data_IF_323737989185
#
_entry.id   IF_323737989185
#
_cell.length_a   1.000
_cell.length_b   1.000
_cell.length_c   1.000
_cell.angle_alpha   90.00
_cell.angle_beta   90.00
_cell.angle_gamma   90.00
#
_symmetry.space_group_name_H-M   'P 1'
#
loop_
_entity.id
_entity.type
_entity.pdbx_description
1 polymer ?
#
# COMPACT_ATOMS: atom_id res chain seq x y z
N UNK A 1 9.81 -34.24 8.21
CA UNK A 1 11.01 -33.04 8.69
C UNK A 1 11.09 -33.14 7.13
N UNK A 2 11.21 -32.28 6.26
CA UNK A 2 11.87 -31.89 4.99
C UNK A 2 13.41 -31.89 4.95
N UNK A 3 14.31 -31.94 4.09
CA UNK A 3 15.46 -31.83 3.91
C UNK A 3 15.52 -30.62 3.81
N UNK A 4 15.95 -29.75 4.81
CA UNK A 4 16.55 -28.26 4.89
C UNK A 4 17.95 -28.45 4.18
N UNK A 5 18.64 -28.04 3.30
CA UNK A 5 19.82 -28.26 2.42
C UNK A 5 20.65 -27.00 3.50
N UNK A 6 21.32 -27.68 4.48
CA UNK A 6 22.66 -27.08 5.28
C UNK A 6 23.14 -26.13 4.61
N UNK A 7 23.74 -26.14 3.12
CA UNK A 7 24.51 -25.18 2.66
C UNK A 7 23.92 -23.82 2.34
N UNK A 8 22.87 -23.74 2.58
CA UNK A 8 21.62 -22.47 2.01
C UNK A 8 22.52 -21.28 2.82
N UNK A 9 22.59 -20.28 1.98
CA UNK A 9 23.59 -18.81 2.59
C UNK A 9 22.03 -18.33 3.40
N UNK A 10 22.42 -17.75 4.62
CA UNK A 10 21.70 -16.79 5.20
C UNK A 10 21.03 -15.37 4.23
N UNK A 11 19.59 -15.68 4.16
CA UNK A 11 19.37 -14.26 3.45
C UNK A 11 19.66 -13.07 3.82
N UNK A 12 20.01 -12.20 3.04
CA UNK A 12 19.96 -10.44 2.97
C UNK A 12 19.35 -10.26 4.39
N UNK A 13 19.55 -9.40 5.10
CA UNK A 13 18.61 -9.02 6.82
C UNK A 13 17.15 -8.31 6.70
N UNK A 14 16.95 -7.72 5.30
CA UNK A 14 15.46 -7.18 4.69
C UNK A 14 14.54 -8.53 4.62
N UNK A 15 15.27 -9.30 3.82
CA UNK A 15 14.68 -10.57 3.34
C UNK A 15 13.99 -11.37 4.18
N UNK A 16 15.32 -11.88 5.68
CA UNK A 16 15.09 -12.45 6.54
C UNK A 16 14.11 -11.52 7.41
N UNK A 17 13.84 -10.61 7.56
CA UNK A 17 12.96 -9.70 8.69
C UNK A 17 11.74 -9.59 7.76
N UNK A 18 11.55 -9.68 6.42
CA UNK A 18 10.22 -10.00 6.29
C UNK A 18 9.76 -11.52 6.57
N UNK A 19 10.77 -12.35 5.91
CA UNK A 19 9.94 -13.65 6.39
C UNK A 19 9.08 -14.41 8.01
N UNK A 20 10.62 -13.67 8.67
CA UNK A 20 10.38 -13.42 9.67
C UNK A 20 8.73 -13.01 10.68
N UNK A 21 8.49 -11.39 9.76
CA UNK A 21 7.30 -10.82 10.41
C UNK A 21 5.87 -11.70 9.68
N UNK A 22 6.40 -12.01 8.61
CA UNK A 22 4.97 -12.95 8.19
C UNK A 22 5.04 -14.35 8.92
N UNK A 23 6.00 -14.99 9.74
CA UNK A 23 6.36 -15.78 9.87
C UNK A 23 5.44 -15.56 11.58
N UNK A 24 5.49 -14.53 12.14
CA UNK A 24 5.04 -13.74 13.21
C UNK A 24 3.50 -13.41 13.27
N UNK A 25 3.16 -13.02 12.29
CA UNK A 25 1.79 -13.03 11.38
C UNK A 25 0.69 -13.89 11.78
N UNK A 26 1.57 -14.99 10.71
CA UNK A 26 0.49 -16.57 10.71
C UNK A 26 0.45 -16.53 11.92
N UNK A 27 1.63 -17.15 13.30
CA UNK A 27 1.56 -17.60 14.28
C UNK A 27 0.79 -17.21 15.57
N UNK A 28 0.72 -15.65 15.46
CA UNK A 28 -0.60 -14.90 16.51
C UNK A 28 -1.63 -15.17 15.62
N UNK A 29 -1.74 -15.40 14.51
CA UNK A 29 -3.47 -15.60 13.83
C UNK A 29 -3.50 -14.36 13.33
N UNK A 30 -2.84 -13.06 12.95
CA UNK A 30 -3.60 -11.98 12.78
C UNK A 30 -4.79 -12.13 11.63
N UNK A 31 -6.57 -10.97 11.80
CA UNK A 31 -6.92 -11.12 11.05
C UNK A 31 -6.85 -10.14 9.52
N UNK A 32 -5.61 -9.23 10.31
CA UNK A 32 -4.95 -8.61 8.64
C UNK A 32 -3.46 -7.81 8.90
N UNK A 33 -2.72 -7.62 8.33
CA UNK A 33 -1.44 -7.40 8.21
C UNK A 33 -1.06 -6.10 7.27
N UNK A 34 -1.13 -5.33 7.96
CA UNK A 34 -0.60 -3.90 6.85
C UNK A 34 0.63 -3.89 6.71
N UNK A 35 1.54 -4.32 5.53
CA UNK A 35 2.72 -4.58 5.04
C UNK A 35 3.27 -3.05 4.26
N UNK A 36 4.08 -2.44 4.90
CA UNK A 36 4.89 -1.98 4.34
C UNK A 36 6.02 -2.73 3.78
N UNK A 37 6.38 -1.23 2.14
CA UNK A 37 7.14 -2.22 1.03
C UNK A 37 8.11 -1.30 1.70
N UNK A 38 9.62 -2.04 1.57
CA UNK A 38 10.77 -2.01 2.00
C UNK A 38 11.46 -0.73 0.86
N UNK A 39 11.62 -1.45 -0.06
CA UNK A 39 12.12 -0.29 -0.72
C UNK A 39 11.04 -0.30 -2.27
N UNK A 40 10.93 0.89 -3.60
CA UNK A 40 10.40 0.74 -4.88
C UNK A 40 8.96 -0.11 -4.27
N UNK A 41 8.80 -1.25 -5.01
CA UNK A 41 7.59 -2.48 -5.07
C UNK A 41 7.75 -3.63 -5.74
N UNK A 42 7.91 -3.87 -7.03
CA UNK A 42 7.92 -4.78 -7.75
C UNK A 42 8.90 -5.15 -7.46
N UNK A 43 10.24 -5.10 -6.64
CA UNK A 43 11.15 -6.06 -6.62
C UNK A 43 11.42 -6.22 -5.25
N UNK A 44 10.41 -6.27 -4.05
CA UNK A 44 10.63 -5.93 -2.84
C UNK A 44 10.51 -6.96 -2.26
N UNK A 45 11.10 -7.07 -1.17
CA UNK A 45 10.71 -8.80 -0.45
C UNK A 45 9.39 -8.71 0.33
N UNK A 46 8.90 -7.67 -0.05
CA UNK A 46 7.00 -8.01 0.91
C UNK A 46 5.85 -8.30 -0.37
N UNK A 47 7.21 -8.36 -1.65
CA UNK A 47 5.83 -8.37 -2.65
C UNK A 47 5.86 -9.64 -3.03
N UNK A 48 6.31 -10.41 -2.61
CA UNK A 48 5.57 -12.21 -2.65
C UNK A 48 4.13 -12.35 -1.74
N UNK A 49 3.18 -11.39 -1.73
CA UNK A 49 1.92 -11.13 -1.29
C UNK A 49 1.15 -11.34 -3.07
N UNK A 50 0.87 -12.21 -2.75
CA UNK A 50 -0.27 -12.67 -4.21
C UNK A 50 -1.37 -12.01 -3.93
N UNK A 51 -2.63 -11.96 -3.15
CA UNK A 51 -3.58 -11.42 -3.35
C UNK A 51 -3.96 -10.63 -1.91
N UNK A 52 -3.67 -9.60 -1.78
CA UNK A 52 -3.43 -8.19 -1.12
C UNK A 52 -4.72 -7.87 -0.96
N UNK A 53 -5.35 -7.63 0.06
CA UNK A 53 -6.79 -7.57 0.18
C UNK A 53 -7.77 -6.15 -0.39
N UNK A 54 -6.74 -5.14 -0.47
CA UNK A 54 -5.96 -3.69 -0.87
C UNK A 54 -4.72 -3.31 -1.00
N UNK A 55 -4.22 -2.74 -2.17
CA UNK A 55 -3.01 -2.02 -2.08
C UNK A 55 -3.09 -0.41 -1.91
N UNK A 56 -2.37 0.32 -1.77
CA UNK A 56 -1.94 1.54 -1.39
C UNK A 56 -0.82 2.30 -1.94
N UNK A 57 -0.67 3.35 -2.83
CA UNK A 57 0.48 4.60 -2.76
C UNK A 57 0.38 5.49 -2.40
N UNK A 58 1.06 5.63 -1.58
CA UNK A 58 0.75 7.50 -1.04
C UNK A 58 1.70 8.18 -1.80
N UNK A 59 2.47 9.53 -1.15
CA UNK A 59 3.23 10.52 -2.19
C UNK A 59 4.06 9.99 -2.98
N UNK A 60 4.55 10.40 -3.99
CA UNK A 60 6.07 9.85 -5.07
C UNK A 60 6.99 10.97 -4.97
N UNK A 61 7.85 10.72 -4.20
CA UNK A 61 9.09 11.54 -4.37
C UNK A 61 10.36 11.67 -5.36
N UNK A 62 11.42 12.13 -5.60
CA UNK A 62 12.38 11.76 -6.03
C UNK A 62 13.29 10.44 -5.13
N UNK A 63 13.28 9.96 -4.27
CA UNK A 63 13.49 9.11 -3.52
C UNK A 63 14.38 7.83 -4.01
N UNK A 64 15.38 7.54 -3.52
CA UNK A 64 16.45 6.21 -4.14
C UNK A 64 16.59 6.20 -5.64
N UNK A 65 17.05 7.29 -6.01
CA UNK A 65 17.36 7.45 -7.43
C UNK A 65 18.48 6.38 -8.07
N UNK A 66 19.12 6.14 -7.20
CA UNK A 66 20.42 4.91 -7.74
C UNK A 66 20.11 3.61 -7.88
N UNK A 67 18.75 3.52 -7.16
CA UNK A 67 17.99 1.83 -7.57
C UNK A 67 16.98 2.20 -8.39
N UNK A 68 15.85 3.03 -7.90
CA UNK A 68 14.19 3.26 -8.68
C UNK A 68 14.68 4.03 -10.15
N UNK A 69 15.61 4.89 -10.32
CA UNK A 69 15.57 5.47 -11.44
C UNK A 69 15.67 7.10 -10.97
N UNK A 70 16.44 7.89 -12.13
CA UNK A 70 15.98 9.13 -11.69
C UNK A 70 15.47 9.90 -12.67
N UNK A 71 14.31 9.56 -12.33
CA UNK A 71 12.58 10.22 -13.23
C UNK A 71 11.55 9.87 -11.89
N UNK A 72 10.50 10.52 -12.08
CA UNK A 72 9.13 9.93 -11.12
C UNK A 72 8.66 9.22 -11.59
N UNK A 73 8.49 9.33 -12.95
CA UNK A 73 7.97 8.06 -13.94
C UNK A 73 8.56 6.85 -13.47
N UNK A 74 9.48 6.48 -13.58
CA UNK A 74 10.47 5.45 -13.21
C UNK A 74 10.55 4.75 -11.60
N UNK A 75 10.33 5.74 -11.33
CA UNK A 75 9.83 5.57 -9.56
C UNK A 75 8.51 5.04 -9.54
N UNK A 76 7.78 5.57 -10.14
CA UNK A 76 6.48 5.40 -9.73
C UNK A 76 5.58 3.61 -10.62
N UNK A 77 6.92 3.77 -11.78
CA UNK A 77 6.95 2.40 -12.54
C UNK A 77 7.38 1.03 -11.54
N UNK A 78 8.15 1.31 -10.30
CA UNK A 78 8.99 0.60 -9.51
C UNK A 78 7.40 0.16 -8.23
N UNK A 79 6.94 1.60 -7.70
CA UNK A 79 6.07 1.46 -6.68
C UNK A 79 4.89 0.41 -7.18
N UNK A 80 4.61 1.10 -8.02
CA UNK A 80 3.33 0.27 -9.33
C UNK A 80 2.93 -0.81 -8.66
N UNK A 81 4.46 -1.92 -8.74
CA UNK A 81 4.98 -3.17 -9.29
C UNK A 81 3.80 -3.75 -7.70
N UNK A 82 3.25 -3.35 -6.49
CA UNK A 82 2.63 -4.07 -5.79
C UNK A 82 1.30 -4.07 -6.35
N UNK A 83 0.73 -3.46 -7.25
CA UNK A 83 -0.56 -3.59 -7.44
C UNK A 83 -0.57 -5.02 -8.18
N UNK A 84 -1.75 -5.47 -7.65
CA UNK A 84 -2.28 -7.38 -8.17
C UNK A 84 -3.75 -7.40 -8.95
N UNK A 85 -3.71 -8.15 -10.50
CA UNK A 85 -5.36 -8.21 -10.59
C UNK A 85 -6.07 -8.74 -9.22
N UNK A 86 -7.19 -8.12 -9.79
CA UNK A 86 -8.39 -8.21 -9.00
C UNK A 86 -8.78 -7.51 -8.00
N UNK A 87 -7.33 -6.46 -7.51
CA UNK A 87 -7.60 -6.18 -6.15
C UNK A 87 -7.51 -4.58 -6.55
N UNK A 88 -8.44 -3.60 -5.70
CA UNK A 88 -8.28 -2.22 -6.37
C UNK A 88 -6.98 -1.50 -5.72
N UNK A 89 -6.94 -1.07 -6.14
CA UNK A 89 -5.67 0.06 -5.94
C UNK A 89 -5.98 1.65 -5.39
N UNK A 90 -5.42 2.23 -4.83
CA UNK A 90 -5.50 3.69 -4.12
C UNK A 90 -4.65 4.41 -3.95
N UNK A 91 -4.19 5.67 -4.31
CA UNK A 91 -3.34 6.58 -4.56
C UNK A 91 -3.70 7.53 -3.91
N UNK A 92 -2.77 8.75 -3.60
CA UNK A 92 -2.90 10.23 -3.59
C UNK A 92 -3.37 11.30 -5.03
N UNK A 93 -2.81 12.53 -4.58
CA UNK A 93 -2.20 13.14 -5.74
C UNK A 93 -1.12 13.33 -5.92
N UNK A 94 -0.59 12.83 -7.31
CA UNK A 94 0.38 12.92 -7.47
C UNK A 94 1.01 13.51 -8.74
N UNK A 95 1.95 13.97 -8.49
CA UNK A 95 2.97 14.64 -9.88
C UNK A 95 2.49 13.77 -11.21
N UNK A 96 2.01 14.28 -12.36
CA UNK A 96 1.70 14.24 -13.21
C UNK A 96 2.95 12.72 -14.01
N UNK A 97 3.95 12.72 -13.85
CA UNK A 97 4.22 11.65 -14.41
C UNK A 97 4.26 10.29 -13.44
N UNK A 98 4.47 10.33 -12.15
CA UNK A 98 4.16 9.21 -11.18
C UNK A 98 2.31 8.81 -11.59
N UNK A 99 1.36 9.74 -11.55
CA UNK A 99 -0.08 9.61 -11.99
C UNK A 99 -0.09 8.54 -13.77
N UNK A 100 0.33 9.21 -14.59
CA UNK A 100 0.71 7.80 -15.50
C UNK A 100 0.97 6.80 -15.65
N UNK A 101 2.30 6.59 -14.64
CA UNK A 101 2.38 5.09 -14.33
C UNK A 101 2.21 4.38 -13.58
N UNK A 102 1.02 4.80 -12.52
CA UNK A 102 0.42 4.54 -11.96
C UNK A 102 -1.34 3.92 -12.33
N UNK A 103 -1.58 4.88 -13.36
CA UNK A 103 -2.68 4.84 -14.16
C UNK A 103 -2.37 3.54 -15.42
N UNK A 104 -1.12 3.88 -15.63
CA UNK A 104 -1.17 2.67 -17.09
C UNK A 104 -1.10 1.56 -16.32
N UNK A 105 -0.52 0.96 -15.19
CA UNK A 105 -0.08 -0.22 -14.40
C UNK A 105 -1.59 -0.57 -14.12
N UNK A 106 -2.07 0.07 -13.73
CA UNK A 106 -3.90 -0.20 -13.45
C UNK A 106 -4.52 -0.65 -14.32
N UNK A 107 -3.82 -0.07 -15.62
CA UNK A 107 -4.89 -0.50 -16.66
C UNK A 107 -4.28 -1.91 -17.21
N UNK A 108 -2.89 -1.95 -17.26
CA UNK A 108 -2.33 -3.28 -17.86
C UNK A 108 -2.82 -4.88 -17.05
N UNK A 109 -3.60 -4.10 -15.69
CA UNK A 109 -4.03 -5.07 -14.89
C UNK A 109 -5.54 -4.93 -14.84
N UNK A 110 -6.00 -3.94 -15.69
CA UNK A 110 -7.88 -4.16 -15.56
C UNK A 110 -8.45 -4.05 -14.13
N UNK A 111 -7.43 -3.28 -13.39
CA UNK A 111 -8.11 -2.44 -11.90
C UNK A 111 -8.53 -1.47 -12.05
N UNK A 112 -9.45 -1.04 -11.35
CA UNK A 112 -10.04 0.74 -10.59
C UNK A 112 -8.54 0.93 -9.50
N UNK A 113 -8.22 2.26 -10.10
CA UNK A 113 -6.94 2.93 -9.66
C UNK A 113 -8.04 4.30 -8.45
N UNK A 114 -7.93 4.73 -7.67
CA UNK A 114 -8.72 5.46 -6.72
C UNK A 114 -8.02 6.58 -6.91
N UNK A 115 -7.88 7.55 -6.52
CA UNK A 115 -7.31 8.93 -6.12
C UNK A 115 -8.38 9.29 -5.32
N UNK A 116 -7.40 8.95 -3.48
CA UNK A 116 -8.45 9.53 -2.52
C UNK A 116 -7.81 11.20 -2.25
N UNK A 117 -8.91 11.90 -1.59
CA UNK A 117 -8.59 13.33 -1.00
C UNK A 117 -7.81 13.05 -0.11
N UNK A 118 -7.34 14.66 0.50
CA UNK A 118 -6.95 14.46 1.97
C UNK A 118 -8.23 14.66 2.68
N UNK A 119 -7.86 13.83 3.93
CA UNK A 119 -9.01 13.47 4.83
C UNK A 119 -9.29 15.28 5.88
N UNK A 120 -10.63 15.75 5.04
CA UNK A 120 -10.97 16.61 5.47
C UNK A 120 -11.34 16.87 7.49
N UNK A 121 -10.82 17.97 8.37
CA UNK A 121 -11.09 17.84 9.53
C UNK A 121 -12.28 17.92 9.73
N UNK A 122 -13.12 18.33 9.34
CA UNK A 122 -14.84 18.20 9.23
C UNK A 122 -15.19 16.78 9.78
N UNK A 123 -14.70 15.80 9.53
CA UNK A 123 -14.87 14.40 8.92
C UNK A 123 -14.08 14.15 10.47
N UNK A 124 -13.25 14.76 10.94
CA UNK A 124 -12.62 14.15 12.13
C UNK A 124 -13.00 14.09 13.88
N UNK A 125 -14.69 14.68 13.98
CA UNK A 125 -15.43 14.75 15.07
C UNK A 125 -14.46 15.37 16.26
N UNK A 126 -13.95 16.12 16.03
CA UNK A 126 -13.55 16.87 16.81
C UNK A 126 -12.01 16.23 17.06
N UNK A 127 -11.65 15.03 16.30
CA UNK A 127 -10.37 14.19 16.81
C UNK A 127 -9.68 15.07 16.39
N UNK A 128 -8.42 15.27 16.46
CA UNK A 128 -6.37 15.79 15.42
C UNK A 128 -5.82 14.41 15.62
N UNK A 129 -5.63 14.71 14.57
CA UNK A 129 -4.01 14.00 14.21
C UNK A 129 -3.07 13.57 15.15
N UNK A 130 -2.30 12.59 15.58
CA UNK A 130 -1.37 12.86 16.60
C UNK A 130 -0.03 12.83 15.91
N UNK A 131 -0.14 13.61 14.32
CA UNK A 131 0.96 13.79 13.86
C UNK A 131 0.79 15.03 13.48
N UNK A 132 1.82 15.84 13.61
CA UNK A 132 2.06 17.15 12.79
C UNK A 132 2.32 17.07 11.00
N UNK A 133 2.15 18.21 10.64
CA UNK A 133 1.89 18.38 9.10
C UNK A 133 0.82 18.61 8.12
N UNK A 134 1.13 19.19 7.49
CA UNK A 134 -0.69 19.32 6.73
C UNK A 134 -0.64 18.07 5.20
N UNK A 135 0.58 17.29 5.02
CA UNK A 135 0.75 15.88 4.34
C UNK A 135 0.34 14.95 5.17
N UNK A 136 -0.03 15.09 6.57
CA UNK A 136 -0.57 13.97 7.25
C UNK A 136 -2.17 13.61 7.12
N UNK A 137 -2.91 14.82 6.58
CA UNK A 137 -3.82 14.61 6.21
C UNK A 137 -4.39 13.88 4.59
N UNK A 138 -3.26 14.24 3.82
CA UNK A 138 -3.07 13.37 2.80
C UNK A 138 -3.19 11.65 3.17
N UNK A 139 -2.06 11.32 3.99
CA UNK A 139 -1.81 10.33 4.19
C UNK A 139 -2.96 9.38 5.15
N UNK A 140 -3.44 10.21 6.11
CA UNK A 140 -4.71 9.98 7.05
C UNK A 140 -5.99 9.54 5.95
N UNK A 141 -6.14 10.24 5.06
CA UNK A 141 -7.42 9.86 4.09
C UNK A 141 -7.29 8.87 3.10
N UNK A 142 -5.86 8.70 2.97
CA UNK A 142 -5.38 7.11 1.69
C UNK A 142 -5.53 6.08 2.89
N UNK A 143 -5.18 6.41 4.07
CA UNK A 143 -5.32 4.88 5.57
C UNK A 143 -6.72 5.01 5.23
N UNK A 144 -7.50 6.10 5.93
CA UNK A 144 -8.83 5.44 6.13
C UNK A 144 -9.98 5.28 4.77
N UNK A 145 -9.25 5.23 3.30
CA UNK A 145 -9.76 4.89 2.54
C UNK A 145 -9.29 3.24 2.20
N UNK A 146 -8.08 2.58 2.37
CA UNK A 146 -7.42 1.33 2.73
C UNK A 146 -8.72 0.36 3.76
N UNK A 147 -8.57 1.26 4.38
CA UNK A 147 -9.44 0.45 6.34
C UNK A 147 -11.44 0.71 5.44
N UNK A 148 -11.39 1.36 5.04
CA UNK A 148 -12.78 1.38 4.58
C UNK A 148 -12.86 0.18 3.44
N UNK A 149 -12.13 -0.10 2.68
CA UNK A 149 -12.09 -1.35 1.70
C UNK A 149 -11.59 -2.18 2.21
N UNK A 150 -11.11 -2.64 3.43
CA UNK A 150 -10.79 -4.09 3.59
C UNK A 150 -11.60 -4.67 4.24
N UNK A 151 -12.86 -3.28 5.18
CA UNK A 151 -13.70 -3.72 5.62
C UNK A 151 -14.98 -4.19 4.98
N UNK A 152 -15.34 -3.62 3.72
CA UNK A 152 -16.14 -3.72 3.09
C UNK A 152 -15.63 -5.63 2.20
N UNK A 153 -14.84 -5.69 1.80
CA UNK A 153 -14.11 -6.96 0.99
C UNK A 153 -13.89 -8.03 2.28
N UNK A 154 -13.61 -7.58 3.50
CA UNK A 154 -13.91 -9.17 4.20
C UNK A 154 -14.99 -8.98 5.10
N UNK A 155 -16.19 -8.48 4.74
CA UNK A 155 -17.37 -8.89 5.27
C UNK A 155 -18.11 -7.97 6.68
N UNK A 156 -17.08 -6.84 7.00
CA UNK A 156 -17.30 -6.35 7.85
C UNK A 156 -17.93 -5.01 7.81
N UNK A 157 -18.86 -4.70 6.92
CA UNK A 157 -19.66 -3.79 5.65
C UNK A 157 -20.02 -3.05 6.79
N UNK A 158 -20.51 -3.04 7.67
CA UNK A 158 -21.21 -2.70 8.62
C UNK A 158 -20.75 -2.18 9.61
N UNK A 159 -19.71 -2.13 9.88
CA UNK A 159 -18.77 -1.40 10.21
C UNK A 159 -18.13 0.23 9.35
N UNK A 160 -18.67 -0.17 8.42
CA UNK A 160 -18.19 1.16 7.27
C UNK A 160 -19.42 2.52 8.02
N UNK A 161 -18.96 3.47 8.25
CA UNK A 161 -19.67 4.27 8.43
C UNK A 161 -20.39 4.65 7.06
N UNK A 162 -21.45 5.25 7.11
CA UNK A 162 -22.28 5.76 6.39
C UNK A 162 -21.93 6.82 5.18
N UNK A 163 -20.89 7.36 4.94
CA UNK A 163 -19.59 7.79 3.51
C UNK A 163 -20.41 7.50 2.13
N UNK A 164 -20.85 8.07 1.72
CA UNK A 164 -22.03 7.59 0.22
C UNK A 164 -20.77 7.43 -0.93
N UNK A 165 -19.92 7.79 -0.07
CA UNK A 165 -18.41 7.84 -1.45
C UNK A 165 -17.26 7.95 -0.94
N UNK A 166 -16.28 7.91 -1.39
CA UNK A 166 -14.85 8.02 -1.36
C UNK A 166 -14.39 9.54 -1.58
N UNK A 167 -15.30 9.90 -2.18
CA UNK A 167 -15.20 11.44 -2.75
C UNK A 167 -15.86 12.55 -1.48
N UNK A 168 -16.35 12.02 -0.91
CA UNK A 168 -16.62 12.41 0.46
C UNK A 168 -15.81 12.32 1.70
N UNK A 169 -14.41 11.95 1.18
CA UNK A 169 -13.25 12.01 2.13
C UNK A 169 -12.69 13.49 2.51
#
# INVERSE_FOLDING_TARGET
MENVDQNLPMPPLFQFLTVLAFKIFVSEKVDVAVIEVGLGGRLDSTNVVQEPVVCGITSIGMDHMEILGDTIGKIATSKSGIFKPNVPAFTVLQHPDAKLALEERASELMIPLTIVPPLHPKMMRGLTLGLAGDHQFINAGLAVALCINWLQRTGHGELVPQVSSISEL
#
